data_IF_269746279749
#
_entry.id   IF_269746279749
#
_cell.length_a   1.000
_cell.length_b   1.000
_cell.length_c   1.000
_cell.angle_alpha   90.00
_cell.angle_beta   90.00
_cell.angle_gamma   90.00
#
_symmetry.space_group_name_H-M   'P 1'
#
loop_
_entity.id
_entity.type
_entity.pdbx_description
1 polymer ?
#
# COMPACT_ATOMS: atom_id res chain seq x y z
N UNK A 1 21.99 26.32 12.98
CA UNK A 1 21.01 25.48 12.59
C UNK A 1 21.50 24.00 11.43
N UNK A 2 21.43 23.00 12.03
CA UNK A 2 21.42 22.24 10.83
C UNK A 2 19.75 21.87 10.33
N UNK A 3 19.45 21.81 9.14
CA UNK A 3 18.39 20.49 8.80
C UNK A 3 18.56 19.03 8.52
N UNK A 4 17.81 18.30 8.93
CA UNK A 4 17.47 17.11 9.15
C UNK A 4 17.74 16.18 7.84
N UNK A 5 18.31 15.28 8.05
CA UNK A 5 17.96 14.27 6.82
C UNK A 5 16.53 13.27 6.82
N UNK A 6 15.85 13.51 5.45
CA UNK A 6 14.92 12.39 5.21
C UNK A 6 15.57 11.87 3.85
N UNK A 7 15.42 10.32 4.95
CA UNK A 7 15.77 8.86 4.41
C UNK A 7 14.89 8.70 3.64
N UNK A 8 14.91 9.20 2.03
CA UNK A 8 13.81 8.39 1.02
C UNK A 8 14.68 7.13 0.31
N UNK A 9 14.15 6.03 0.88
CA UNK A 9 13.92 4.27 0.63
C UNK A 9 13.87 4.15 -0.93
N UNK A 10 14.48 4.97 -1.97
CA UNK A 10 13.78 4.46 -3.20
C UNK A 10 14.57 3.68 -3.59
N UNK A 11 13.97 2.26 -3.62
CA UNK A 11 14.93 1.04 -4.78
C UNK A 11 15.34 2.04 -6.00
N UNK A 12 16.04 2.16 -6.04
CA UNK A 12 16.85 2.78 -7.59
C UNK A 12 17.06 1.28 -8.76
N UNK A 13 16.03 0.69 -9.47
CA UNK A 13 16.43 -0.55 -10.43
C UNK A 13 16.52 0.34 -11.29
N UNK A 14 17.80 -0.20 -12.43
CA UNK A 14 18.11 0.16 -13.87
C UNK A 14 16.89 0.23 -14.85
N UNK A 15 16.07 0.90 -14.77
CA UNK A 15 14.94 1.79 -15.55
C UNK A 15 15.21 2.61 -16.89
N UNK A 16 15.11 2.20 -17.89
CA UNK A 16 15.11 2.91 -18.97
C UNK A 16 13.80 4.08 -19.31
N UNK A 17 13.39 4.79 -19.83
CA UNK A 17 12.25 5.86 -19.61
C UNK A 17 11.89 6.17 -21.32
N UNK A 18 10.83 6.01 -22.06
CA UNK A 18 10.30 6.22 -23.27
C UNK A 18 9.63 7.42 -22.88
N UNK A 19 9.54 8.74 -23.64
CA UNK A 19 8.56 9.21 -23.78
C UNK A 19 8.54 10.29 -24.70
N UNK A 20 6.89 10.32 -25.29
CA UNK A 20 6.16 10.49 -26.40
C UNK A 20 5.78 12.08 -25.92
N UNK A 21 5.86 12.90 -26.83
CA UNK A 21 5.55 14.46 -26.98
C UNK A 21 5.18 14.86 -27.95
N UNK A 22 4.98 16.21 -28.36
CA UNK A 22 4.78 17.08 -29.68
C UNK A 22 5.50 18.40 -30.08
N UNK A 23 5.84 18.70 -28.86
CA UNK A 23 6.55 19.98 -29.04
C UNK A 23 7.30 20.45 -27.43
N UNK A 24 8.90 20.59 -27.95
CA UNK A 24 9.85 20.86 -26.20
C UNK A 24 9.82 22.24 -25.87
N UNK A 25 10.16 21.61 -24.30
CA UNK A 25 10.53 23.15 -23.30
C UNK A 25 11.90 22.11 -23.05
N UNK A 26 13.14 22.40 -22.51
CA UNK A 26 14.13 22.21 -21.87
C UNK A 26 13.73 22.34 -20.10
N UNK A 27 14.19 21.30 -18.90
CA UNK A 27 14.25 21.77 -17.94
C UNK A 27 15.38 20.81 -17.56
N UNK A 28 16.49 21.50 -16.62
CA UNK A 28 17.28 20.79 -16.26
C UNK A 28 17.12 20.86 -14.60
N UNK A 29 17.76 19.49 -14.30
CA UNK A 29 17.97 19.58 -12.71
C UNK A 29 18.47 17.55 -12.24
N UNK A 30 19.60 17.33 -12.00
CA UNK A 30 20.44 17.52 -10.67
C UNK A 30 21.11 15.65 -11.52
N UNK A 31 22.08 15.33 -11.70
CA UNK A 31 23.18 14.73 -12.04
C UNK A 31 23.88 13.96 -10.36
N UNK A 32 23.43 13.38 -9.72
CA UNK A 32 24.15 12.68 -8.78
C UNK A 32 24.74 11.65 -9.12
N UNK A 33 26.24 11.23 -8.86
CA UNK A 33 27.26 10.36 -9.05
C UNK A 33 27.75 9.68 -7.54
N UNK A 34 27.54 9.02 -7.35
CA UNK A 34 28.11 7.81 -6.14
C UNK A 34 28.92 6.99 -6.14
N UNK A 35 30.05 7.04 -6.37
CA UNK A 35 31.27 6.21 -6.16
C UNK A 35 30.77 4.53 -5.67
N UNK A 36 29.87 4.12 -6.19
CA UNK A 36 30.06 2.15 -6.77
C UNK A 36 28.89 1.82 -7.80
N UNK A 37 28.90 1.79 -8.83
CA UNK A 37 28.19 0.75 -9.60
C UNK A 37 26.60 1.57 -9.95
N UNK A 38 26.55 2.65 -10.40
CA UNK A 38 25.17 3.30 -10.79
C UNK A 38 25.41 4.08 -11.82
N UNK A 39 25.36 3.57 -13.25
CA UNK A 39 25.32 4.27 -14.65
C UNK A 39 23.62 4.19 -14.12
N UNK A 40 23.38 5.20 -13.71
CA UNK A 40 21.77 6.00 -14.01
C UNK A 40 21.65 6.85 -14.83
N UNK A 41 21.04 6.56 -16.30
CA UNK A 41 20.55 6.84 -17.24
C UNK A 41 19.15 7.22 -16.77
N UNK A 42 19.11 8.88 -16.21
CA UNK A 42 18.12 9.44 -16.29
C UNK A 42 17.87 10.41 -17.35
N UNK A 43 17.79 9.77 -18.58
CA UNK A 43 18.21 9.80 -20.15
C UNK A 43 16.56 10.02 -20.27
N UNK A 44 15.60 11.24 -19.99
CA UNK A 44 14.81 11.25 -20.92
C UNK A 44 15.88 11.69 -22.06
N UNK A 45 15.42 10.93 -23.23
CA UNK A 45 15.68 10.73 -24.72
C UNK A 45 14.80 11.75 -25.10
N UNK A 46 15.75 13.24 -25.06
CA UNK A 46 15.09 14.35 -25.92
C UNK A 46 15.34 14.25 -27.62
N UNK A 47 14.54 13.14 -28.34
CA UNK A 47 14.75 13.42 -29.85
C UNK A 47 14.79 14.36 -30.16
N UNK A 48 14.96 15.26 -30.59
CA UNK A 48 14.69 16.68 -30.99
C UNK A 48 15.63 16.45 -32.25
N UNK A 49 16.41 15.41 -32.23
CA UNK A 49 17.73 15.05 -34.09
C UNK A 49 17.32 13.73 -34.46
N UNK A 50 16.18 13.29 -34.44
CA UNK A 50 16.26 11.92 -35.18
C UNK A 50 14.72 12.10 -35.54
N UNK A 51 14.37 12.55 -36.53
CA UNK A 51 13.37 11.73 -37.81
C UNK A 51 12.15 10.65 -37.35
N UNK A 52 11.43 11.51 -36.18
CA UNK A 52 9.87 10.62 -35.42
C UNK A 52 9.84 9.86 -35.26
N UNK A 53 8.58 9.40 -34.87
CA UNK A 53 8.59 7.96 -33.77
C UNK A 53 9.29 6.53 -34.87
N UNK A 54 9.56 6.55 -36.09
CA UNK A 54 10.47 5.37 -36.50
C UNK A 54 11.77 5.54 -35.84
N UNK A 55 12.26 6.65 -35.36
CA UNK A 55 13.66 6.36 -35.02
C UNK A 55 13.71 6.23 -33.40
N UNK A 56 12.96 6.26 -32.60
CA UNK A 56 12.47 6.27 -31.42
C UNK A 56 12.35 4.48 -31.07
N UNK A 57 11.46 4.09 -32.21
CA UNK A 57 11.70 2.71 -32.43
C UNK A 57 13.04 1.93 -32.19
N UNK A 58 13.66 2.13 -33.36
CA UNK A 58 14.79 2.01 -33.89
C UNK A 58 15.91 2.31 -32.29
N UNK A 59 15.58 3.09 -31.58
CA UNK A 59 16.65 3.52 -30.27
C UNK A 59 15.97 2.53 -29.56
N UNK A 60 14.99 2.21 -29.01
CA UNK A 60 14.41 1.11 -28.13
C UNK A 60 15.14 -0.13 -28.88
N UNK A 61 14.77 -0.70 -29.82
CA UNK A 61 15.62 -1.79 -29.94
C UNK A 61 17.00 -2.00 -29.56
N UNK A 62 17.75 -1.06 -30.44
CA UNK A 62 19.19 -0.98 -30.33
C UNK A 62 19.81 -1.07 -28.47
N UNK A 63 19.04 -0.25 -27.44
CA UNK A 63 19.41 0.17 -26.48
C UNK A 63 19.01 -1.46 -25.78
N UNK A 64 17.78 -2.02 -25.58
CA UNK A 64 17.14 -3.04 -25.23
C UNK A 64 18.61 -4.01 -25.24
N UNK A 65 19.20 -4.20 -27.10
CA UNK A 65 19.59 -5.21 -27.40
C UNK A 65 21.70 -4.62 -26.57
N UNK A 66 21.97 -3.80 -26.85
CA UNK A 66 23.27 -3.07 -26.05
C UNK A 66 23.01 -3.48 -24.31
N UNK A 67 22.59 -2.87 -24.30
CA UNK A 67 22.21 -2.53 -22.86
C UNK A 67 22.20 -3.74 -21.83
N UNK A 68 21.18 -4.18 -22.50
CA UNK A 68 20.15 -5.95 -21.83
C UNK A 68 19.22 -4.87 -20.79
N UNK A 69 18.42 -4.16 -21.00
CA UNK A 69 17.98 -3.42 -20.46
C UNK A 69 16.77 -4.41 -19.90
N UNK A 70 16.49 -4.40 -18.77
CA UNK A 70 15.39 -5.12 -17.91
C UNK A 70 14.32 -4.57 -17.90
N UNK A 71 14.17 -3.36 -17.68
CA UNK A 71 12.54 -2.54 -17.23
C UNK A 71 12.94 -1.21 -18.48
N UNK A 72 11.26 -1.71 -19.86
CA UNK A 72 11.38 -0.69 -20.68
C UNK A 72 9.87 0.16 -20.14
N UNK A 73 10.18 1.60 -19.78
CA UNK A 73 8.79 2.52 -19.42
C UNK A 73 8.39 3.40 -20.59
N UNK A 74 7.18 3.23 -20.66
CA UNK A 74 6.85 3.60 -22.22
C UNK A 74 5.63 5.25 -21.23
N UNK A 75 6.39 6.30 -21.24
CA UNK A 75 5.23 7.38 -20.67
C UNK A 75 4.43 8.18 -22.19
N UNK A 76 3.69 8.41 -22.05
CA UNK A 76 2.19 9.39 -23.22
C UNK A 76 2.11 10.08 -22.37
N UNK A 77 2.62 11.49 -23.20
CA UNK A 77 2.14 12.70 -22.58
C UNK A 77 0.94 13.06 -23.69
N UNK A 78 -0.44 12.81 -22.85
CA UNK A 78 -1.74 12.82 -23.61
C UNK A 78 -2.60 13.92 -23.79
N UNK A 79 -1.95 15.53 -23.18
CA UNK A 79 -2.40 16.58 -23.61
C UNK A 79 -1.41 17.10 -24.76
N UNK A 80 -0.10 16.55 -25.06
CA UNK A 80 0.95 17.00 -26.03
C UNK A 80 0.25 16.31 -27.39
N UNK A 81 -0.40 14.98 -27.56
CA UNK A 81 -0.43 14.29 -28.93
C UNK A 81 -1.77 14.50 -29.62
N UNK A 82 -2.28 14.02 -30.74
CA UNK A 82 -3.63 14.24 -31.00
C UNK A 82 -3.66 12.65 -30.73
N UNK A 83 -5.37 12.32 -30.34
CA UNK A 83 -5.67 10.93 -30.15
C UNK A 83 -5.07 9.50 -31.17
N UNK A 84 -5.39 10.04 -32.63
CA UNK A 84 -4.70 9.12 -33.51
C UNK A 84 -3.59 8.94 -33.57
N UNK A 85 -2.45 9.63 -33.03
CA UNK A 85 -1.24 9.43 -32.91
C UNK A 85 -1.03 8.43 -31.58
N UNK A 86 -1.97 9.04 -30.49
CA UNK A 86 -1.39 8.60 -29.26
C UNK A 86 -2.20 7.02 -29.39
N UNK A 87 -2.81 6.53 -30.01
CA UNK A 87 -3.68 5.24 -30.54
C UNK A 87 -2.18 4.38 -31.62
N UNK A 88 -1.99 4.94 -32.81
CA UNK A 88 -0.99 4.34 -33.23
C UNK A 88 0.40 4.06 -32.48
N UNK A 89 1.01 5.30 -31.51
CA UNK A 89 2.04 5.23 -30.46
C UNK A 89 1.63 3.98 -29.77
N UNK A 90 0.88 3.86 -29.56
CA UNK A 90 0.42 2.37 -28.14
C UNK A 90 0.31 1.51 -28.85
N UNK A 91 -0.42 1.36 -29.51
CA UNK A 91 -0.30 0.16 -30.87
C UNK A 91 1.21 -0.57 -30.81
N UNK A 92 2.20 0.58 -31.06
CA UNK A 92 3.17 -0.02 -31.98
C UNK A 92 3.74 -0.16 -30.86
N UNK A 93 4.23 0.60 -29.77
CA UNK A 93 4.39 0.13 -28.44
C UNK A 93 4.27 -1.36 -27.49
N UNK A 94 2.95 -1.59 -27.70
CA UNK A 94 2.28 -2.42 -27.00
C UNK A 94 2.75 -3.84 -27.75
N UNK A 95 3.38 -3.91 -29.29
CA UNK A 95 4.19 -5.23 -29.95
C UNK A 95 5.11 -5.06 -29.07
N UNK A 96 6.05 -4.61 -28.52
CA UNK A 96 7.38 -4.48 -28.16
C UNK A 96 7.05 -4.92 -26.59
N UNK A 97 8.87 -5.77 -25.96
CA UNK A 97 8.73 -6.04 -24.75
C UNK A 97 8.75 -4.59 -23.97
N UNK A 98 7.63 -4.65 -22.84
CA UNK A 98 7.60 -3.44 -21.62
C UNK A 98 7.79 -4.00 -20.26
N UNK A 99 8.27 -3.21 -19.90
CA UNK A 99 7.55 -3.35 -17.99
C UNK A 99 6.60 -2.61 -17.66
N UNK A 100 6.77 -1.43 -18.65
CA UNK A 100 5.32 -0.62 -17.70
C UNK A 100 4.59 0.67 -19.16
N UNK A 101 3.29 1.04 -18.77
CA UNK A 101 2.82 1.76 -19.35
C UNK A 101 2.52 3.11 -18.47
N UNK A 102 2.82 3.94 -19.08
CA UNK A 102 2.31 5.39 -17.85
C UNK A 102 1.97 6.61 -19.34
N UNK A 103 0.73 6.79 -18.75
CA UNK A 103 -0.32 8.13 -19.63
C UNK A 103 -0.26 8.75 -18.76
N UNK A 104 0.16 10.36 -19.19
CA UNK A 104 0.47 11.66 -17.91
C UNK A 104 -0.78 12.51 -18.80
N UNK A 105 -1.10 13.61 -17.57
CA UNK A 105 -2.19 14.49 -18.49
C UNK A 105 -3.42 14.61 -19.03
N UNK A 106 -4.27 15.65 -19.36
CA UNK A 106 -5.15 15.45 -20.16
C UNK A 106 -6.02 14.81 -19.84
N UNK A 107 -6.82 14.10 -20.59
CA UNK A 107 -8.08 13.65 -20.24
C UNK A 107 -8.02 11.53 -21.02
N UNK A 108 -8.53 11.24 -20.42
CA UNK A 108 -8.50 9.16 -20.71
C UNK A 108 -9.99 9.14 -20.65
N UNK A 109 -11.27 9.11 -21.73
CA UNK A 109 -12.67 9.39 -21.75
C UNK A 109 -12.44 7.79 -22.08
N UNK A 110 -13.75 7.19 -22.11
CA UNK A 110 -13.90 5.81 -21.70
C UNK A 110 -13.32 4.56 -23.04
N UNK A 111 -13.52 5.49 -24.29
CA UNK A 111 -13.50 4.79 -25.18
C UNK A 111 -11.37 4.11 -25.46
N UNK A 112 -10.97 5.41 -24.91
CA UNK A 112 -9.44 4.93 -24.85
C UNK A 112 -8.77 4.55 -23.39
N UNK A 113 -10.04 4.47 -22.48
CA UNK A 113 -9.73 3.64 -21.07
C UNK A 113 -10.08 2.01 -21.51
N UNK A 114 -11.26 1.91 -22.04
CA UNK A 114 -11.30 0.67 -22.70
C UNK A 114 -10.35 0.17 -23.44
N UNK A 115 -9.95 0.56 -24.50
CA UNK A 115 -8.72 0.58 -25.49
C UNK A 115 -7.63 -0.20 -24.36
N UNK A 116 -7.02 0.82 -22.97
CA UNK A 116 -5.43 0.38 -22.76
C UNK A 116 -6.30 -0.69 -21.56
N UNK A 117 -7.13 -0.99 -21.28
CA UNK A 117 -7.54 -1.95 -20.64
C UNK A 117 -7.82 -3.70 -21.45
N UNK A 118 -8.10 -3.58 -22.02
CA UNK A 118 -8.30 -4.34 -23.24
C UNK A 118 -6.74 -4.93 -23.78
N UNK A 119 -5.96 -3.95 -24.18
CA UNK A 119 -4.66 -4.18 -25.30
C UNK A 119 -3.14 -4.21 -24.44
N UNK A 120 -2.91 -3.89 -23.03
CA UNK A 120 -2.17 -3.31 -22.36
C UNK A 120 -1.70 -4.87 -21.55
N UNK A 121 -0.77 -5.30 -21.78
CA UNK A 121 -0.28 -7.22 -20.98
C UNK A 121 -0.62 -6.69 -18.95
N UNK A 122 -2.13 -7.42 -19.15
CA UNK A 122 -2.15 -7.49 -17.39
C UNK A 122 -0.85 -7.92 -16.32
N UNK A 123 -0.38 -8.68 -16.84
CA UNK A 123 1.11 -8.99 -16.26
C UNK A 123 2.56 -7.75 -15.76
N UNK A 124 2.16 -6.81 -16.71
CA UNK A 124 2.60 -5.09 -16.59
C UNK A 124 2.04 -4.13 -15.74
N UNK A 125 2.88 -2.98 -15.30
CA UNK A 125 2.25 -2.05 -14.99
C UNK A 125 2.16 -1.27 -15.60
N UNK A 126 0.35 -0.14 -14.69
CA UNK A 126 -0.18 0.56 -15.62
C UNK A 126 -0.28 2.11 -14.89
N UNK A 127 0.34 2.74 -14.76
CA UNK A 127 -0.09 4.03 -14.31
C UNK A 127 -0.79 4.93 -15.17
N UNK A 128 -2.13 5.76 -14.44
CA UNK A 128 -2.90 6.72 -15.78
C UNK A 128 -2.89 7.60 -14.84
N UNK A 129 -1.79 8.71 -14.89
CA UNK A 129 -2.22 9.82 -14.14
C UNK A 129 -2.57 11.19 -15.19
N UNK A 130 -3.74 10.92 -15.69
CA UNK A 130 -4.26 11.79 -16.40
C UNK A 130 -6.14 11.75 -15.84
N UNK A 131 -6.99 12.92 -16.23
CA UNK A 131 -8.31 12.55 -15.66
C UNK A 131 -9.15 11.61 -16.48
N UNK A 132 -9.70 10.20 -15.40
CA UNK A 132 -10.34 9.72 -16.17
C UNK A 132 -11.90 9.94 -15.95
N UNK A 133 -12.46 9.44 -17.02
CA UNK A 133 -14.10 9.67 -17.12
C UNK A 133 -14.87 9.12 -17.37
N UNK A 134 -14.28 7.95 -17.13
CA UNK A 134 -14.99 6.16 -16.89
C UNK A 134 -15.85 5.74 -15.57
N UNK A 135 -16.44 4.82 -15.56
CA UNK A 135 -16.98 4.47 -14.01
C UNK A 135 -16.26 2.80 -13.99
N UNK A 136 -15.14 2.77 -14.21
CA UNK A 136 -14.52 1.25 -14.25
C UNK A 136 -14.38 0.62 -15.40
N UNK A 137 -13.73 -0.36 -15.42
CA UNK A 137 -13.52 -1.43 -16.32
C UNK A 137 -13.11 -3.07 -15.95
N UNK A 138 -14.04 -4.41 -16.28
CA UNK A 138 -13.59 -5.32 -15.59
C UNK A 138 -12.25 -5.53 -15.89
N UNK A 139 -10.99 -5.32 -16.15
CA UNK A 139 -9.78 -5.54 -15.82
C UNK A 139 -8.73 -4.32 -15.61
N UNK A 140 -9.19 -3.36 -15.01
CA UNK A 140 -8.61 -2.32 -14.36
C UNK A 140 -8.10 -2.55 -13.27
N UNK A 141 -8.46 -3.76 -12.02
CA UNK A 141 -7.84 -3.85 -11.47
C UNK A 141 -7.15 -5.32 -11.61
N UNK A 142 -6.66 -5.85 -12.39
CA UNK A 142 -6.21 -6.75 -13.17
C UNK A 142 -4.71 -6.67 -13.42
N UNK A 143 -4.19 -5.86 -13.58
CA UNK A 143 -2.67 -5.59 -13.74
C UNK A 143 -1.94 -5.89 -12.53
N UNK A 144 -1.00 -6.26 -12.73
CA UNK A 144 0.16 -6.82 -11.80
C UNK A 144 0.29 -5.91 -10.95
N UNK A 145 0.27 -4.21 -10.91
CA UNK A 145 0.97 -3.08 -10.49
C UNK A 145 0.12 -2.27 -10.89
N UNK A 146 -0.74 -1.04 -11.01
CA UNK A 146 -1.46 -0.29 -11.16
C UNK A 146 -1.64 1.50 -10.12
N UNK A 147 -1.90 2.57 -11.28
CA UNK A 147 -1.80 3.69 -10.48
C UNK A 147 -2.79 4.57 -11.31
N UNK A 148 -3.81 4.95 -10.72
CA UNK A 148 -4.78 5.66 -10.82
C UNK A 148 -5.39 6.65 -10.08
N UNK A 149 -4.90 8.58 -10.97
CA UNK A 149 -4.90 9.29 -10.07
C UNK A 149 -6.58 9.81 -10.17
N UNK A 150 -7.80 9.40 -10.62
CA UNK A 150 -9.33 9.42 -10.30
C UNK A 150 -9.52 7.88 -10.29
N UNK A 151 -9.86 7.67 -8.74
CA UNK A 151 -10.06 6.06 -8.65
C UNK A 151 -11.35 6.23 -7.49
N UNK A 152 -12.29 7.32 -8.08
CA UNK A 152 -13.71 7.60 -7.64
C UNK A 152 -14.74 5.99 -7.16
N UNK A 153 -14.66 5.65 -8.82
CA UNK A 153 -15.22 4.22 -9.20
C UNK A 153 -14.68 3.41 -8.53
N UNK A 154 -13.96 3.03 -7.90
CA UNK A 154 -13.37 1.93 -7.25
C UNK A 154 -14.04 1.65 -5.80
N UNK A 155 -15.00 0.60 -5.92
CA UNK A 155 -15.28 0.42 -4.41
C UNK A 155 -14.69 -1.08 -3.23
N UNK A 156 -15.22 -0.28 -2.02
CA UNK A 156 -14.04 -1.60 -1.19
C UNK A 156 -14.47 -2.76 -1.63
N UNK A 157 -15.79 -3.16 -1.97
CA UNK A 157 -15.67 -4.81 -2.76
C UNK A 157 -14.84 -4.72 -3.54
N UNK A 158 -14.14 -4.04 -4.60
CA UNK A 158 -13.35 -4.03 -5.52
C UNK A 158 -11.97 -4.26 -5.05
N UNK A 159 -11.92 -3.37 -4.51
CA UNK A 159 -10.52 -3.35 -3.52
C UNK A 159 -10.48 -4.65 -2.61
N UNK A 160 -11.32 -5.15 -1.96
CA UNK A 160 -11.10 -6.73 -1.57
C UNK A 160 -10.94 -7.69 -2.23
N UNK A 161 -11.28 -7.54 -3.55
CA UNK A 161 -11.46 -8.61 -4.54
C UNK A 161 -9.86 -8.53 -4.95
N UNK A 162 -8.92 -7.76 -5.15
CA UNK A 162 -7.65 -7.84 -5.42
C UNK A 162 -6.90 -9.08 -4.67
N UNK A 163 -6.04 -9.55 -5.81
CA UNK A 163 -5.10 -10.67 -5.20
C UNK A 163 -4.13 -10.88 -5.91
N UNK A 164 -2.93 -10.96 -5.34
CA UNK A 164 -1.17 -11.11 -5.74
C UNK A 164 -0.99 -9.94 -6.71
N UNK A 165 -0.87 -9.14 -6.14
CA UNK A 165 -0.65 -7.83 -6.69
C UNK A 165 0.72 -7.36 -6.59
N UNK A 166 1.48 -6.78 -7.04
CA UNK A 166 2.51 -5.83 -6.30
C UNK A 166 2.36 -4.34 -5.82
N UNK A 167 2.11 -3.55 -6.33
CA UNK A 167 1.90 -2.37 -5.88
C UNK A 167 0.33 -1.56 -6.51
N UNK A 168 -0.33 -1.32 -5.69
CA UNK A 168 -1.59 -0.39 -5.79
C UNK A 168 -1.33 0.56 -5.72
N UNK A 169 -2.24 1.70 -6.49
CA UNK A 169 -2.01 3.35 -5.71
C UNK A 169 -3.08 3.98 -6.34
N UNK A 170 -4.28 4.39 -5.48
CA UNK A 170 -5.90 4.39 -5.56
C UNK A 170 -5.50 6.52 -5.48
N UNK A 171 -5.60 7.53 -6.07
CA UNK A 171 -6.19 8.36 -5.80
C UNK A 171 -6.94 9.41 -6.08
N UNK A 172 -7.60 10.01 -5.08
CA UNK A 172 -8.68 10.68 -5.50
C UNK A 172 -9.95 9.69 -5.28
N UNK A 173 -10.32 8.90 -3.97
CA UNK A 173 -11.21 8.17 -3.69
C UNK A 173 -12.53 8.54 -3.20
N UNK A 174 -13.52 7.73 -3.33
CA UNK A 174 -14.38 7.61 -2.44
C UNK A 174 -14.63 7.26 -1.11
N UNK A 175 -13.64 6.29 -0.56
CA UNK A 175 -13.26 5.60 1.02
C UNK A 175 -13.40 6.75 1.88
N UNK A 176 -14.04 5.99 2.85
CA UNK A 176 -14.04 6.91 3.73
C UNK A 176 -13.13 6.39 5.31
N UNK A 177 -12.59 7.11 6.42
CA UNK A 177 -11.92 6.03 7.28
C UNK A 177 -12.34 4.71 7.70
N UNK A 178 -13.62 4.69 8.04
CA UNK A 178 -14.58 3.73 8.00
C UNK A 178 -13.92 2.25 7.28
N UNK A 179 -14.00 2.63 5.82
CA UNK A 179 -13.62 1.74 4.44
C UNK A 179 -12.29 1.42 4.79
N UNK A 180 -11.25 2.08 4.93
CA UNK A 180 -10.09 2.37 5.47
C UNK A 180 -9.68 0.78 6.57
N UNK A 181 -10.94 1.42 7.87
CA UNK A 181 -10.69 0.26 8.83
C UNK A 181 -11.07 -0.80 8.71
N UNK A 182 -12.34 -0.88 7.50
CA UNK A 182 -12.59 -2.25 7.31
C UNK A 182 -11.70 -3.02 6.42
N UNK A 183 -11.58 -2.95 5.24
CA UNK A 183 -10.34 -2.98 4.40
C UNK A 183 -9.08 -3.50 5.27
N UNK A 184 -8.15 -3.52 6.04
CA UNK A 184 -7.01 -3.60 6.81
C UNK A 184 -7.98 -4.73 7.85
N UNK A 185 -8.99 -4.74 8.75
CA UNK A 185 -9.73 -6.13 9.06
C UNK A 185 -9.75 -6.95 8.42
N UNK A 186 -10.23 -6.69 7.05
CA UNK A 186 -10.08 -7.76 5.99
C UNK A 186 -8.63 -8.21 5.84
N UNK A 187 -7.99 -7.81 5.65
CA UNK A 187 -6.45 -8.07 5.70
C UNK A 187 -6.03 -8.87 6.33
N UNK A 188 -6.06 -8.64 7.33
CA UNK A 188 -6.08 -9.09 8.72
C UNK A 188 -6.32 -10.54 8.83
N UNK A 189 -7.58 -10.95 8.48
CA UNK A 189 -8.63 -12.08 8.89
C UNK A 189 -8.12 -13.05 7.14
N UNK A 190 -7.86 -12.16 6.32
CA UNK A 190 -7.73 -12.98 4.78
C UNK A 190 -6.67 -14.06 4.79
N UNK A 191 -6.77 -15.10 3.93
CA UNK A 191 -5.74 -16.44 3.74
C UNK A 191 -5.01 -16.15 3.03
N UNK A 192 -5.62 -14.98 1.91
CA UNK A 192 -4.18 -14.72 0.87
C UNK A 192 -3.28 -13.56 0.58
N UNK A 193 -2.87 -13.65 0.07
CA UNK A 193 -1.77 -12.55 -0.52
C UNK A 193 -2.59 -11.29 -0.89
N UNK A 194 -3.10 -10.09 -0.50
CA UNK A 194 -3.40 -9.53 -1.76
C UNK A 194 -2.56 -9.11 -2.61
N UNK A 195 -1.77 -7.52 -1.93
CA UNK A 195 -0.63 -6.87 -2.17
C UNK A 195 0.48 -7.04 -1.38
N UNK A 196 1.41 -6.55 -2.09
CA UNK A 196 2.80 -6.21 -1.61
C UNK A 196 2.26 -4.91 -1.21
N UNK A 197 1.78 -3.70 -1.77
CA UNK A 197 2.21 -2.20 -1.13
C UNK A 197 0.73 -2.16 -1.75
N UNK A 198 0.07 -0.64 -1.07
CA UNK A 198 -1.26 0.35 -1.28
C UNK A 198 -0.88 1.30 -1.08
N UNK A 199 -1.35 2.35 -1.67
CA UNK A 199 -1.66 4.15 -1.54
C UNK A 199 -3.11 4.26 -1.93
N UNK A 200 -3.70 4.67 -0.78
CA UNK A 200 -4.88 5.53 -0.98
C UNK A 200 -4.80 6.62 -0.73
N UNK A 201 -4.77 7.70 -1.18
CA UNK A 201 -5.20 8.87 -1.37
C UNK A 201 -6.49 9.49 -1.14
N UNK A 202 -7.54 9.86 0.12
CA UNK A 202 -9.00 10.09 -0.06
C UNK A 202 -9.29 11.23 -1.13
N UNK A 203 -10.35 11.33 -1.26
CA UNK A 203 -11.05 12.56 -1.62
C UNK A 203 -11.16 14.08 -1.03
N UNK A 204 -11.24 14.80 -2.47
CA UNK A 204 -10.67 16.79 -1.16
C UNK A 204 -11.81 17.05 -0.32
N UNK A 205 -10.87 17.17 0.66
CA UNK A 205 -12.17 17.91 1.66
C UNK A 205 -12.29 16.78 2.71
N UNK A 206 -12.03 15.43 2.42
CA UNK A 206 -12.13 14.20 3.45
C UNK A 206 -10.05 14.75 4.72
N UNK A 207 -11.16 14.18 6.19
CA UNK A 207 -9.78 14.37 6.94
C UNK A 207 -9.83 12.98 7.27
N UNK A 208 -8.05 12.39 7.36
CA UNK A 208 -8.04 11.06 8.41
C UNK A 208 -8.45 11.02 9.50
N UNK A 209 -8.71 10.49 10.05
CA UNK A 209 -9.04 9.93 11.56
C UNK A 209 -8.32 8.67 11.90
N UNK A 210 -7.30 9.20 12.87
CA UNK A 210 -6.42 7.95 12.95
C UNK A 210 -6.87 7.10 14.04
N UNK A 211 -8.06 7.24 14.62
CA UNK A 211 -8.40 6.47 15.76
C UNK A 211 -9.89 5.51 15.14
N UNK A 212 -10.34 6.17 13.98
CA UNK A 212 -11.16 5.29 13.30
C UNK A 212 -10.30 4.38 12.85
N UNK A 213 -9.41 4.66 11.93
CA UNK A 213 -8.57 4.11 10.87
C UNK A 213 -8.36 2.64 12.08
N UNK A 214 -7.84 3.59 12.95
CA UNK A 214 -6.74 1.90 13.57
C UNK A 214 -8.06 1.30 14.78
N UNK A 215 -9.49 1.40 15.38
CA UNK A 215 -10.29 0.64 15.68
C UNK A 215 -10.24 -0.24 15.60
N UNK A 216 -10.25 -1.27 16.90
CA UNK A 216 -9.92 -3.00 16.98
C UNK A 216 -8.78 -3.31 16.08
N UNK A 217 -7.90 -2.95 16.02
CA UNK A 217 -6.69 -3.03 15.55
C UNK A 217 -5.61 -3.69 16.39
N UNK A 218 -5.01 -4.74 17.02
CA UNK A 218 -3.89 -5.06 17.59
C UNK A 218 -2.54 -4.00 17.04
N UNK A 219 -2.60 -2.76 17.49
CA UNK A 219 -0.99 -2.44 16.51
C UNK A 219 0.22 -2.04 18.15
N UNK A 220 1.06 -1.75 17.41
CA UNK A 220 1.98 -1.40 18.42
C UNK A 220 2.82 -0.24 17.24
N UNK A 221 3.76 0.60 17.97
CA UNK A 221 4.68 1.62 16.81
C UNK A 221 5.92 1.62 17.55
N UNK A 222 7.08 0.95 16.40
CA UNK A 222 8.00 0.81 16.08
C UNK A 222 8.81 2.35 15.41
N UNK A 223 9.40 3.25 16.93
CA UNK A 223 10.07 4.74 15.87
C UNK A 223 11.67 3.79 15.09
N UNK A 224 12.23 2.70 15.49
CA UNK A 224 13.65 2.02 15.41
C UNK A 224 13.67 1.54 13.64
N UNK A 225 12.53 1.40 13.52
CA UNK A 225 12.24 0.28 11.84
C UNK A 225 11.58 1.32 10.74
N UNK A 226 10.60 1.87 11.23
CA UNK A 226 9.86 2.47 10.09
C UNK A 226 9.15 3.96 10.84
N UNK A 227 9.65 5.41 11.19
CA UNK A 227 8.80 5.75 11.65
C UNK A 227 7.72 6.47 11.44
N UNK A 228 7.21 6.74 12.47
CA UNK A 228 5.48 7.13 12.38
C UNK A 228 4.74 5.61 11.85
N UNK A 229 4.90 4.48 11.61
CA UNK A 229 4.36 3.50 11.15
C UNK A 229 3.54 3.15 12.05
N UNK A 230 2.73 2.13 12.12
CA UNK A 230 1.90 1.28 13.16
C UNK A 230 1.64 -0.09 12.19
N UNK A 231 2.12 -0.82 12.94
CA UNK A 231 2.53 -2.08 13.09
C UNK A 231 1.56 -3.46 13.13
N UNK A 232 1.00 -4.36 12.49
CA UNK A 232 0.40 -4.77 13.00
C UNK A 232 0.24 -6.50 12.36
N UNK A 233 -0.36 -7.65 12.73
CA UNK A 233 -0.24 -9.52 12.54
C UNK A 233 -1.32 -9.40 11.40
N UNK A 234 -1.11 -9.95 10.24
CA UNK A 234 -1.40 -10.85 9.14
C UNK A 234 -2.29 -12.35 9.86
N UNK A 235 -2.92 -12.96 9.22
CA UNK A 235 -2.83 -14.59 9.35
C UNK A 235 -1.92 -15.22 9.20
N UNK A 236 -0.87 -15.56 9.81
CA UNK A 236 0.49 -16.13 10.06
C UNK A 236 0.20 -17.66 9.45
N UNK A 237 -0.81 -18.12 9.02
CA UNK A 237 -0.73 -20.05 8.73
C UNK A 237 -1.26 -19.89 7.28
N UNK A 238 -1.31 -19.15 6.43
CA UNK A 238 -1.44 -19.00 5.18
C UNK A 238 -1.03 -17.73 4.11
N UNK A 239 -0.40 -17.11 4.54
CA UNK A 239 0.32 -15.64 3.94
C UNK A 239 1.51 -15.61 4.23
N UNK A 240 2.15 -15.49 2.81
CA UNK A 240 3.79 -15.08 2.67
C UNK A 240 4.18 -13.98 3.13
N UNK A 241 3.33 -12.81 3.34
CA UNK A 241 3.40 -11.54 3.67
C UNK A 241 2.65 -11.53 5.00
N UNK A 242 3.19 -12.00 6.49
CA UNK A 242 2.03 -11.63 7.63
C UNK A 242 2.28 -10.61 8.65
N UNK A 243 3.45 -9.38 7.86
CA UNK A 243 3.42 -8.36 8.82
C UNK A 243 3.26 -7.00 7.83
N UNK A 244 2.06 -6.07 8.61
CA UNK A 244 1.77 -5.06 7.48
C UNK A 244 1.45 -4.04 8.57
N UNK A 245 2.04 -2.67 7.15
CA UNK A 245 2.53 -1.32 8.07
C UNK A 245 1.61 -0.42 7.90
N UNK A 246 1.19 0.44 8.54
CA UNK A 246 0.32 1.64 8.14
C UNK A 246 0.94 2.87 8.33
N UNK A 247 1.23 3.73 7.35
CA UNK A 247 1.38 5.40 7.57
C UNK A 247 0.48 5.93 7.24
N UNK A 248 0.06 6.91 7.97
CA UNK A 248 -0.95 8.46 7.72
C UNK A 248 -0.23 9.59 7.60
N UNK A 249 -0.47 9.84 6.35
CA UNK A 249 -0.34 11.43 5.93
C UNK A 249 -1.47 11.92 5.78
N UNK A 250 -1.69 12.86 6.99
CA UNK A 250 -2.48 13.57 6.70
C UNK A 250 -2.74 14.80 6.40
N UNK A 251 -1.23 15.40 5.62
CA UNK A 251 -0.78 16.71 5.02
C UNK A 251 -1.88 16.13 3.24
N UNK A 252 -1.47 15.08 2.82
CA UNK A 252 -1.81 14.72 1.47
C UNK A 252 -3.10 13.70 1.77
N UNK A 253 -3.38 13.45 3.15
CA UNK A 253 -4.52 12.69 3.35
C UNK A 253 -4.55 11.21 2.45
N UNK A 254 -3.50 10.92 2.85
CA UNK A 254 -2.91 9.54 2.04
C UNK A 254 -2.89 8.70 3.60
N UNK A 255 -2.82 6.78 2.97
CA UNK A 255 -3.02 6.20 3.42
C UNK A 255 -1.57 4.81 3.16
N UNK A 256 -0.82 5.00 3.81
CA UNK A 256 0.39 4.05 3.07
C UNK A 256 0.02 2.80 3.41
N UNK A 257 -0.01 1.31 3.06
CA UNK A 257 -0.17 0.20 3.44
C UNK A 257 0.87 -0.29 2.78
N UNK A 258 1.92 -1.30 3.55
CA UNK A 258 3.15 -2.45 3.00
C UNK A 258 2.99 -3.64 3.61
N UNK A 259 2.92 -4.65 3.00
CA UNK A 259 3.31 -6.11 3.94
C UNK A 259 4.81 -6.38 3.46
N UNK A 260 5.44 -7.15 4.63
CA UNK A 260 6.42 -7.96 4.83
C UNK A 260 6.52 -9.52 4.86
N UNK A 261 7.48 -10.07 4.22
CA UNK A 261 7.48 -11.60 4.94
C UNK A 261 8.25 -11.02 6.36
N UNK A 262 8.57 -12.31 6.97
CA UNK A 262 9.01 -12.43 8.44
C UNK A 262 10.15 -12.81 8.03
N UNK A 263 10.94 -11.62 8.74
CA UNK A 263 12.38 -11.42 8.45
C UNK A 263 13.04 -11.41 10.18
N UNK A 264 14.40 -11.56 10.48
CA UNK A 264 14.65 -11.54 12.08
C UNK A 264 14.69 -10.37 12.22
N UNK A 265 15.01 -9.23 11.64
CA UNK A 265 14.71 -7.62 12.30
C UNK A 265 13.40 -7.20 12.86
N UNK A 266 12.26 -7.89 12.18
CA UNK A 266 10.48 -7.99 12.86
C UNK A 266 10.48 -8.98 13.82
N UNK A 267 11.62 -10.00 14.64
CA UNK A 267 11.26 -10.51 15.57
C UNK A 267 10.95 -10.02 16.93
N UNK A 268 11.33 -8.63 17.15
CA UNK A 268 10.93 -7.20 18.40
C UNK A 268 9.41 -6.92 18.40
N UNK A 269 9.28 -6.60 17.17
CA UNK A 269 8.01 -6.52 16.21
C UNK A 269 7.06 -6.99 16.55
N UNK A 270 7.05 -8.59 16.05
CA UNK A 270 6.11 -9.68 15.62
C UNK A 270 5.84 -9.99 17.91
N UNK A 271 6.98 -10.08 18.16
CA UNK A 271 7.02 -10.61 19.76
C UNK A 271 5.82 -9.72 20.44
N UNK A 272 6.41 -8.13 20.09
CA UNK A 272 5.11 -7.46 20.77
C UNK A 272 3.89 -7.23 20.60
N UNK A 273 3.38 -7.70 19.02
CA UNK A 273 2.23 -7.77 18.89
C UNK A 273 1.76 -8.62 19.28
N UNK A 274 1.82 -10.01 19.50
CA UNK A 274 1.50 -11.00 19.84
C UNK A 274 1.33 -11.25 21.87
N UNK A 275 2.52 -10.06 22.08
CA UNK A 275 1.70 -9.45 23.58
C UNK A 275 0.65 -8.79 23.62
N UNK A 276 0.32 -7.42 22.74
CA UNK A 276 -0.68 -7.18 22.35
C UNK A 276 -2.06 -7.44 22.20
N UNK A 277 -2.33 -8.56 21.63
CA UNK A 277 -3.23 -9.59 21.44
C UNK A 277 -3.28 -10.37 22.49
N UNK A 278 -2.38 -10.97 23.24
CA UNK A 278 -2.95 -11.50 24.25
C UNK A 278 -3.32 -10.42 25.49
N UNK A 279 -3.26 -9.35 25.51
CA UNK A 279 -3.36 -8.27 26.57
C UNK A 279 -4.78 -8.01 25.98
N UNK A 280 -5.37 -7.50 24.96
CA UNK A 280 -6.94 -7.18 24.48
C UNK A 280 -7.51 -8.75 24.90
N UNK A 281 -7.28 -9.65 24.34
CA UNK A 281 -7.81 -10.87 24.56
C UNK A 281 -7.96 -11.02 26.12
N UNK A 282 -7.06 -10.72 27.22
CA UNK A 282 -7.25 -11.00 28.36
C UNK A 282 -8.21 -9.89 28.77
N UNK A 283 -8.22 -8.71 28.80
CA UNK A 283 -8.96 -7.46 28.58
C UNK A 283 -10.49 -7.85 28.59
N UNK A 284 -10.71 -8.52 27.52
CA UNK A 284 -11.71 -8.73 26.76
C UNK A 284 -13.01 -10.14 27.87
N UNK A 285 -11.69 -11.10 27.99
CA UNK A 285 -11.94 -12.01 29.38
C UNK A 285 -12.74 -11.41 31.10
N UNK A 286 -11.77 -10.45 31.26
CA UNK A 286 -11.82 -9.76 32.32
C UNK A 286 -13.29 -9.22 32.58
N UNK A 287 -13.63 -8.59 31.33
CA UNK A 287 -14.84 -7.70 31.35
C UNK A 287 -16.06 -8.90 31.01
N UNK A 288 -15.63 -9.89 30.39
CA UNK A 288 -16.89 -11.22 30.18
C UNK A 288 -16.88 -11.85 31.53
N UNK A 289 -16.20 -12.06 32.52
CA UNK A 289 -16.17 -12.71 33.81
C UNK A 289 -17.16 -11.39 34.60
N UNK A 290 -17.07 -10.36 34.96
CA UNK A 290 -17.77 -9.04 35.09
C UNK A 290 -19.16 -9.59 35.01
N UNK A 291 -19.43 -9.72 33.84
CA UNK A 291 -21.01 -9.96 33.26
C UNK A 291 -21.02 -11.18 33.56
N UNK A 292 -20.92 -12.12 33.50
CA UNK A 292 -20.94 -13.67 34.17
C UNK A 292 -21.64 -13.43 35.88
N UNK A 293 -20.72 -12.28 36.64
CA UNK A 293 -20.84 -12.22 37.88
C UNK A 293 -21.90 -11.61 38.24
N UNK A 294 -22.17 -10.70 38.03
CA UNK A 294 -23.46 -9.94 37.18
C UNK A 294 -25.04 -10.88 37.27
N UNK A 295 -24.90 -11.28 36.39
CA UNK A 295 -26.08 -12.47 35.94
C UNK A 295 -25.97 -13.03 36.94
N UNK A 296 -25.10 -13.70 37.20
CA UNK A 296 -25.17 -14.59 38.28
C UNK A 296 -25.78 -14.18 39.75
N UNK A 297 -25.43 -13.02 40.00
CA UNK A 297 -25.65 -12.60 41.21
C UNK A 297 -27.33 -12.32 41.27
N UNK A 298 -27.74 -12.33 40.27
CA UNK A 298 -29.17 -12.52 39.96
C UNK A 298 -29.73 -14.16 40.16
N UNK A 299 -29.48 -14.58 39.48
CA UNK A 299 -29.39 -15.70 39.29
C UNK A 299 -29.34 -17.15 40.05
N UNK A 300 -28.06 -17.51 40.35
CA UNK A 300 -27.63 -18.52 41.60
C UNK A 300 -27.84 -18.25 42.67
N UNK A 301 -28.30 -19.92 43.40
CA UNK A 301 -29.03 -19.95 45.09
C UNK A 301 -27.59 -19.66 45.64
N UNK A 302 -27.62 -19.75 46.93
CA UNK A 302 -26.43 -19.32 47.55
C UNK A 302 -25.27 -20.19 47.74
N UNK A 303 -25.37 -21.21 47.38
CA UNK A 303 -24.54 -22.24 47.21
C UNK A 303 -23.92 -22.31 46.30
N UNK A 304 -24.17 -22.14 45.40
CA UNK A 304 -23.44 -22.10 43.70
C UNK A 304 -22.95 -20.51 43.59
N UNK A 305 -23.57 -19.87 44.55
CA UNK A 305 -22.92 -18.21 44.10
C UNK A 305 -21.52 -18.39 44.91
N UNK A 306 -21.36 -18.82 46.23
CA UNK A 306 -20.39 -18.71 46.81
C UNK A 306 -18.91 -19.70 46.10
N UNK A 307 -19.06 -20.65 45.24
CA UNK A 307 -18.37 -21.20 45.00
C UNK A 307 -17.71 -20.32 43.42
N UNK A 308 -18.96 -20.47 42.88
CA UNK A 308 -18.46 -19.40 41.26
C UNK A 308 -18.04 -17.94 41.55
N UNK A 309 -18.26 -17.23 42.83
CA UNK A 309 -17.25 -16.10 42.80
C UNK A 309 -16.13 -16.28 43.45
N UNK A 310 -15.71 -17.32 43.92
CA UNK A 310 -14.69 -17.89 44.50
C UNK A 310 -13.74 -18.47 43.06
N UNK A 311 -14.49 -18.84 42.15
CA UNK A 311 -13.35 -19.51 41.01
C UNK A 311 -13.08 -17.59 39.98
N UNK A 312 -14.38 -17.42 39.89
CA UNK A 312 -13.91 -15.71 39.14
C UNK A 312 -13.21 -14.36 39.57
N UNK A 313 -12.86 -14.95 40.71
CA UNK A 313 -11.79 -14.39 41.72
C UNK A 313 -10.63 -14.65 41.77
N UNK A 314 -10.69 -15.78 41.48
CA UNK A 314 -9.09 -16.63 41.07
C UNK A 314 -8.79 -16.54 39.91
N UNK A 315 -9.85 -16.56 39.01
CA UNK A 315 -9.40 -16.14 37.53
C UNK A 315 -8.89 -14.76 37.14
N UNK A 316 -9.72 -13.88 37.96
CA UNK A 316 -9.25 -12.50 37.69
C UNK A 316 -7.92 -11.92 38.31
N UNK A 317 -7.81 -12.81 39.26
CA UNK A 317 -6.22 -12.31 39.84
C UNK A 317 -5.01 -12.61 38.92
N UNK A 318 -5.07 -13.95 38.34
CA UNK A 318 -4.64 -14.50 37.02
C UNK A 318 -4.29 -13.92 36.11
N UNK A 319 -5.26 -13.26 35.48
CA UNK A 319 -5.53 -12.18 34.57
C UNK A 319 -4.79 -11.19 34.86
N UNK A 320 -4.63 -10.72 35.82
CA UNK A 320 -4.32 -9.27 36.56
C UNK A 320 -2.46 -9.05 36.44
N UNK A 321 -2.21 -10.72 36.82
CA UNK A 321 -0.82 -11.07 37.52
C UNK A 321 -0.66 -11.45 35.94
N UNK A 322 -0.96 -11.77 34.70
CA UNK A 322 -0.46 -11.79 33.45
C UNK A 322 -0.55 -10.41 32.93
N UNK A 323 -1.29 -9.80 32.92
CA UNK A 323 -1.55 -8.59 32.31
C UNK A 323 -0.24 -7.22 33.01
N UNK A 324 0.26 -7.76 34.30
CA UNK A 324 1.31 -6.43 35.11
C UNK A 324 2.78 -7.84 34.49
N UNK A 325 2.60 -8.63 34.58
CA UNK A 325 3.85 -9.38 33.16
C UNK A 325 4.19 -8.59 31.99
N UNK A 326 2.61 -8.60 30.83
CA UNK A 326 2.44 -7.85 29.81
C UNK A 326 2.70 -6.26 29.94
N UNK A 327 2.58 -5.58 30.93
CA UNK A 327 3.13 -4.56 31.10
C UNK A 327 4.45 -4.07 31.25
N UNK A 328 5.49 -5.02 32.18
CA UNK A 328 6.38 -4.88 32.41
C UNK A 328 7.68 -5.59 31.15
N UNK A 329 6.97 -6.00 30.38
CA UNK A 329 7.51 -6.24 28.97
C UNK A 329 7.52 -4.88 28.28
N UNK A 330 6.26 -4.59 27.69
CA UNK A 330 5.98 -3.33 26.82
C UNK A 330 7.08 -1.80 27.69
N UNK A 331 7.22 -1.99 28.84
CA UNK A 331 8.45 -0.94 29.30
C UNK A 331 9.57 -1.81 28.88
N UNK A 332 9.60 -2.56 29.05
CA UNK A 332 11.50 -3.11 28.64
C UNK A 332 11.80 -2.40 27.08
N UNK A 333 10.42 -3.05 26.47
CA UNK A 333 10.39 -3.14 25.13
C UNK A 333 10.64 -1.14 24.44
N UNK A 334 10.14 -0.21 25.56
CA UNK A 334 10.30 1.13 24.92
C UNK A 334 8.47 1.42 24.13
N UNK A 335 7.69 0.13 24.35
CA UNK A 335 6.44 0.29 24.10
C UNK A 335 5.45 1.61 25.11
N UNK A 336 4.66 2.27 24.52
CA UNK A 336 3.82 2.99 25.12
C UNK A 336 2.20 2.06 25.03
N UNK A 337 2.13 2.25 26.86
CA UNK A 337 1.04 1.28 27.21
C UNK A 337 -0.34 1.57 26.75
N UNK A 338 -0.59 3.36 26.44
CA UNK A 338 -1.87 4.22 25.96
C UNK A 338 -1.93 3.89 24.98
N UNK A 339 -1.51 2.84 23.87
CA UNK A 339 -1.86 2.73 22.70
C UNK A 339 -2.41 1.59 22.05
#
# INVERSE_FOLDING_TARGET
MAPEIKIIRVAYEDAFYLTLRHRWYLTYDNIFVSSRYLLKFNHSCDFETMNGFKSCLQFWDHATYIFKVKKVIVVVHNNQLFPEQIRKYLAISLLKEYYQISIRMGVVDSEYFDYLMENVNLDKKLLIAAHITTTGHPNALKFRSFEYLEARWVTLDDLKSIQNKDFVTLVNTIFTCEDINDFILFWIKSENDLMEGLNITLADGVVLDTDIILKGIPIIKSEKLIPSAFFFLGNENQKKFSIGTLVLDHECRTVSFEVFERQEYFNEVVSSLKLKEKKIDLEKRKTEINRIEEEGLKNWNLYIRDQKIKETRLEKEAIEAELDTIRNEFFRLGISDNQ
#
